data_IF_082359965364
#
_entry.id   IF_082359965364
#
_cell.length_a   1.000
_cell.length_b   1.000
_cell.length_c   1.000
_cell.angle_alpha   90.00
_cell.angle_beta   90.00
_cell.angle_gamma   90.00
#
_symmetry.space_group_name_H-M   'P 1'
#
loop_
_entity.id
_entity.type
_entity.pdbx_description
1 polymer ?
#
# COMPACT_ATOMS: atom_id res chain seq x y z
N UNK A 1 7.53 -4.95 3.85
CA UNK A 1 7.92 -6.63 3.45
C UNK A 1 9.68 -6.24 3.23
N UNK A 2 10.67 -6.09 3.96
CA UNK A 2 11.82 -6.93 3.98
C UNK A 2 11.64 -8.31 3.54
N UNK A 3 12.09 -9.11 1.90
CA UNK A 3 12.53 -9.95 2.10
C UNK A 3 13.54 -11.01 3.01
N UNK A 4 12.77 -11.89 3.32
CA UNK A 4 13.58 -13.16 3.95
C UNK A 4 14.88 -13.10 3.80
N UNK A 5 16.17 -13.46 4.63
CA UNK A 5 17.20 -13.41 4.44
C UNK A 5 17.42 -13.82 3.08
N UNK A 6 18.28 -13.20 2.05
CA UNK A 6 18.66 -13.70 1.09
C UNK A 6 19.45 -14.80 1.01
N UNK A 7 18.78 -16.02 0.45
CA UNK A 7 19.69 -17.15 0.62
C UNK A 7 20.38 -17.19 -0.79
N UNK A 8 22.15 -17.51 -0.43
CA UNK A 8 22.58 -17.15 -1.46
C UNK A 8 22.87 -17.91 -2.80
N UNK A 9 21.95 -18.86 -2.94
CA UNK A 9 21.47 -19.16 -4.35
C UNK A 9 20.26 -18.01 -5.05
N UNK A 10 20.01 -17.20 -4.18
CA UNK A 10 18.31 -15.99 -4.73
C UNK A 10 19.18 -14.71 -4.92
N UNK A 11 19.33 -14.84 -6.19
CA UNK A 11 20.24 -13.65 -6.58
C UNK A 11 19.54 -11.97 -6.14
N UNK A 12 18.39 -11.67 -6.43
CA UNK A 12 17.32 -10.59 -5.86
C UNK A 12 16.26 -10.61 -5.48
N UNK A 13 15.85 -9.88 -4.41
CA UNK A 13 14.23 -9.35 -3.81
C UNK A 13 13.58 -9.75 -5.61
N UNK A 14 12.59 -10.21 -5.63
CA UNK A 14 11.10 -9.34 -6.36
C UNK A 14 10.54 -8.12 -6.56
N UNK A 15 11.06 -8.19 -8.46
CA UNK A 15 10.92 -6.75 -8.63
C UNK A 15 9.09 -6.73 -9.49
N UNK A 16 8.46 -5.87 -9.62
CA UNK A 16 7.08 -5.60 -10.44
C UNK A 16 7.71 -4.36 -11.18
N UNK A 17 7.50 -4.77 -12.38
CA UNK A 17 8.07 -3.57 -13.64
C UNK A 17 9.43 -3.25 -13.46
N UNK A 18 9.64 -3.77 -12.68
CA UNK A 18 11.80 -3.76 -12.60
C UNK A 18 12.00 -2.69 -11.17
N UNK A 19 10.55 -2.64 -10.53
CA UNK A 19 10.91 -1.84 -9.17
C UNK A 19 10.59 -2.47 -8.05
N UNK A 20 11.75 -2.31 -7.26
CA UNK A 20 12.10 -3.01 -5.94
C UNK A 20 11.30 -2.47 -5.21
N UNK A 21 11.63 -0.88 -4.92
CA UNK A 21 10.81 0.05 -3.64
C UNK A 21 10.07 1.15 -4.43
N UNK A 22 8.61 1.20 -4.82
CA UNK A 22 8.67 2.25 -5.34
C UNK A 22 7.04 2.33 -5.63
N UNK A 23 6.36 2.83 -6.50
CA UNK A 23 4.87 2.86 -7.11
C UNK A 23 4.98 2.21 -8.29
N UNK A 24 4.17 0.99 -8.97
CA UNK A 24 3.53 1.62 -10.28
C UNK A 24 2.17 1.90 -10.40
N UNK A 25 2.24 2.58 -10.70
CA UNK A 25 0.63 3.18 -11.54
C UNK A 25 0.03 2.55 -13.21
N UNK A 26 -1.14 2.18 -12.66
CA UNK A 26 -1.50 1.03 -14.16
C UNK A 26 -2.29 2.27 -14.76
N UNK A 27 -2.09 2.56 -16.19
CA UNK A 27 -3.01 3.37 -17.19
C UNK A 27 -3.85 2.22 -17.66
N UNK A 28 -4.72 3.12 -18.92
CA UNK A 28 -5.18 2.43 -19.87
C UNK A 28 -4.08 1.97 -21.30
N UNK A 29 -3.10 2.67 -21.34
CA UNK A 29 -2.30 2.43 -22.58
C UNK A 29 -1.01 2.20 -21.99
N UNK A 30 -0.48 2.15 -21.03
CA UNK A 30 0.67 1.69 -20.27
C UNK A 30 0.96 1.95 -18.67
N UNK A 31 1.73 2.31 -18.22
CA UNK A 31 1.86 2.27 -16.72
C UNK A 31 3.32 3.35 -16.60
N UNK A 32 3.58 3.66 -15.42
CA UNK A 32 4.52 4.44 -14.84
C UNK A 32 5.02 3.71 -13.50
N UNK A 33 6.28 3.37 -13.71
CA UNK A 33 6.88 2.76 -12.48
C UNK A 33 8.56 3.76 -12.03
N UNK A 34 8.80 3.83 -10.89
CA UNK A 34 8.79 4.62 -10.36
C UNK A 34 9.43 4.76 -8.68
N UNK A 35 9.96 5.49 -8.50
CA UNK A 35 10.37 5.06 -6.72
C UNK A 35 10.64 6.65 -6.41
N UNK A 36 11.23 7.63 -5.19
CA UNK A 36 11.64 8.76 -4.67
C UNK A 36 12.27 9.63 -5.63
N UNK A 37 13.30 8.83 -6.43
CA UNK A 37 14.01 9.67 -7.50
C UNK A 37 13.55 10.01 -9.02
N UNK A 38 11.83 9.82 -8.89
CA UNK A 38 11.23 9.54 -10.05
C UNK A 38 11.22 8.25 -10.53
N UNK A 39 10.77 8.47 -11.92
CA UNK A 39 10.46 6.99 -12.82
C UNK A 39 10.46 7.07 -14.57
N UNK A 40 9.74 6.23 -14.82
CA UNK A 40 9.73 6.19 -16.13
C UNK A 40 7.99 5.70 -16.32
N UNK A 41 7.53 6.69 -17.81
CA UNK A 41 6.18 6.31 -17.87
C UNK A 41 6.27 5.35 -19.09
N UNK A 42 5.84 4.24 -19.58
CA UNK A 42 5.70 3.06 -20.64
C UNK A 42 4.49 2.70 -20.88
N UNK A 43 4.45 2.76 -22.67
CA UNK A 43 3.54 2.16 -23.02
C UNK A 43 3.20 0.74 -22.95
N UNK A 44 2.16 0.44 -23.69
CA UNK A 44 1.35 -0.96 -23.05
C UNK A 44 2.02 -2.15 -23.84
N UNK A 45 2.83 -1.46 -24.73
CA UNK A 45 4.19 -2.85 -25.48
C UNK A 45 5.42 -2.77 -24.37
N UNK A 46 5.48 -1.89 -23.30
CA UNK A 46 6.26 -1.89 -21.89
C UNK A 46 7.59 -0.88 -22.47
N UNK A 47 7.44 -0.42 -23.13
CA UNK A 47 8.71 0.67 -24.09
C UNK A 47 8.66 1.95 -23.12
N UNK A 48 9.80 2.32 -22.72
CA UNK A 48 9.89 3.49 -22.35
C UNK A 48 9.30 5.14 -23.17
N UNK A 49 8.80 5.90 -22.56
CA UNK A 49 7.63 6.88 -23.61
C UNK A 49 8.71 8.34 -23.21
N UNK A 50 8.74 8.43 -21.83
CA UNK A 50 8.83 9.76 -20.85
C UNK A 50 9.51 9.59 -19.62
N UNK A 51 10.66 10.36 -19.32
CA UNK A 51 11.02 10.47 -17.74
C UNK A 51 10.32 10.66 -16.97
N UNK A 52 10.41 10.82 -15.81
CA UNK A 52 9.44 11.64 -14.65
C UNK A 52 10.76 11.69 -13.92
N UNK A 53 11.40 13.37 -13.56
CA UNK A 53 11.99 13.42 -12.55
C UNK A 53 11.69 13.58 -11.29
N UNK A 54 12.24 12.96 -10.59
CA UNK A 54 11.90 13.27 -8.92
C UNK A 54 13.07 14.08 -8.03
N UNK A 55 13.05 15.02 -6.93
CA UNK A 55 13.46 15.63 -6.37
C UNK A 55 14.39 15.07 -5.42
N UNK A 56 13.67 14.00 -5.31
CA UNK A 56 14.05 13.02 -4.06
C UNK A 56 13.51 13.38 -2.72
N UNK A 57 12.71 14.62 -2.49
CA UNK A 57 12.18 15.14 -1.65
C UNK A 57 13.30 16.22 -1.14
N UNK A 58 14.14 16.48 -2.00
CA UNK A 58 15.17 17.43 -1.44
C UNK A 58 14.53 18.98 -1.11
N UNK A 59 13.56 19.40 -1.52
CA UNK A 59 12.55 20.44 -1.39
C UNK A 59 11.85 20.50 -0.48
N UNK A 60 11.66 19.31 0.31
CA UNK A 60 10.16 19.45 1.29
C UNK A 60 10.40 20.16 2.30
N UNK A 61 11.93 20.29 2.90
CA UNK A 61 12.01 21.09 4.02
C UNK A 61 11.38 22.49 3.58
N UNK A 62 12.16 23.15 2.74
CA UNK A 62 12.17 24.45 2.24
C UNK A 62 10.63 25.07 1.85
N UNK A 63 9.69 23.70 0.94
CA UNK A 63 8.52 24.09 1.13
C UNK A 63 7.77 24.22 2.52
N UNK A 64 8.24 23.31 3.57
CA UNK A 64 7.08 23.58 4.53
C UNK A 64 7.72 25.00 5.26
N UNK A 65 8.95 25.52 5.14
CA UNK A 65 9.26 27.03 6.22
C UNK A 65 8.99 28.21 5.25
N UNK A 66 8.49 28.14 4.00
CA UNK A 66 7.73 28.58 2.51
C UNK A 66 6.34 29.27 3.30
N UNK A 67 5.83 27.79 3.18
CA UNK A 67 4.31 27.74 3.65
C UNK A 67 4.16 28.29 5.52
N UNK A 68 4.95 27.86 5.98
CA UNK A 68 4.91 28.65 7.85
C UNK A 68 5.46 30.15 7.24
N UNK A 69 6.31 31.26 6.92
CA UNK A 69 6.35 32.18 5.95
C UNK A 69 5.10 32.91 5.83
N UNK A 70 5.02 31.85 4.65
CA UNK A 70 3.30 32.89 4.00
C UNK A 70 2.34 32.59 4.39
N UNK A 71 1.90 31.70 6.07
CA UNK A 71 0.40 31.07 6.82
C UNK A 71 -0.28 30.75 5.55
N UNK A 72 -0.05 30.22 4.37
CA UNK A 72 -0.83 29.81 3.22
C UNK A 72 -0.78 28.14 3.26
N UNK A 73 -1.37 27.42 3.96
CA UNK A 73 -1.54 25.94 3.99
C UNK A 73 -1.52 25.34 2.32
N UNK A 74 -2.38 25.84 1.50
CA UNK A 74 -2.21 25.78 -0.07
C UNK A 74 -0.93 25.88 -0.32
N UNK A 75 0.12 26.57 0.01
CA UNK A 75 1.30 26.81 -0.53
C UNK A 75 2.46 25.13 0.22
N UNK A 76 1.77 24.23 0.79
CA UNK A 76 2.29 22.83 0.88
C UNK A 76 1.65 22.07 0.09
N UNK A 77 3.19 21.12 -0.61
CA UNK A 77 3.15 19.99 -1.64
C UNK A 77 2.77 19.13 -0.98
N UNK A 78 2.69 18.97 0.21
CA UNK A 78 1.87 17.79 0.72
C UNK A 78 0.79 18.24 2.07
N UNK A 79 -0.33 18.63 1.88
CA UNK A 79 -1.04 19.24 2.72
C UNK A 79 -1.33 18.12 3.32
N UNK A 80 -2.20 18.67 5.13
CA UNK A 80 -2.09 17.48 5.82
C UNK A 80 -3.52 16.37 5.43
N UNK A 81 -4.23 16.76 4.25
CA UNK A 81 -5.37 16.07 3.81
C UNK A 81 -4.99 14.68 3.38
N UNK A 82 -3.99 15.58 2.26
CA UNK A 82 -3.32 14.27 1.27
C UNK A 82 -2.48 13.28 2.10
N UNK A 83 -1.89 13.39 3.03
CA UNK A 83 -1.20 13.03 3.93
C UNK A 83 -1.90 11.92 4.83
N UNK A 84 -3.17 12.35 5.14
CA UNK A 84 -4.22 11.68 5.77
C UNK A 84 -4.81 10.28 4.66
N UNK A 85 -5.07 10.86 3.38
CA UNK A 85 -5.73 9.97 2.57
C UNK A 85 -4.78 9.13 2.51
N UNK A 86 -3.08 9.00 2.21
CA UNK A 86 -2.35 8.38 1.78
C UNK A 86 -2.15 7.64 3.04
N UNK A 87 -1.90 8.07 4.01
CA UNK A 87 -1.69 6.81 5.26
C UNK A 87 -3.19 6.03 5.57
N UNK A 88 -4.41 6.30 5.02
CA UNK A 88 -5.93 5.46 5.40
C UNK A 88 -5.67 4.22 4.21
N UNK A 89 -4.95 4.25 3.12
CA UNK A 89 -4.58 3.32 2.16
C UNK A 89 -3.51 2.45 2.89
N UNK A 90 -2.85 2.82 3.78
CA UNK A 90 -2.10 1.84 4.56
C UNK A 90 -2.69 0.96 6.01
N UNK A 91 -3.53 1.69 6.25
CA UNK A 91 -4.57 1.33 7.69
C UNK A 91 -5.84 0.52 7.12
N UNK A 92 -6.28 0.95 6.12
CA UNK A 92 -7.29 -0.58 5.52
C UNK A 92 -7.01 -1.40 5.32
N UNK A 93 -5.35 -1.60 4.37
CA UNK A 93 -4.34 -2.69 4.56
C UNK A 93 -4.28 -3.55 5.66
N UNK A 94 -3.80 -2.96 6.59
CA UNK A 94 -3.49 -3.46 8.20
C UNK A 94 -4.79 -4.11 8.65
N UNK A 95 -6.09 -3.06 8.68
CA UNK A 95 -7.29 -3.77 8.98
C UNK A 95 -8.02 -4.72 8.29
N UNK A 96 -7.60 -4.87 7.10
CA UNK A 96 -7.90 -6.14 6.19
C UNK A 96 -7.16 -7.40 6.50
N UNK A 97 -5.85 -7.02 6.86
CA UNK A 97 -4.86 -7.90 7.28
C UNK A 97 -5.41 -8.30 8.23
N UNK A 98 -6.30 -7.77 9.80
CA UNK A 98 -5.82 -8.26 11.12
C UNK A 98 -7.03 -8.71 11.14
N UNK A 99 -8.21 -8.52 10.62
CA UNK A 99 -9.82 -9.06 10.69
C UNK A 99 -9.57 -10.40 9.75
N UNK A 100 -8.55 -10.14 8.76
CA UNK A 100 -8.13 -12.00 7.78
C UNK A 100 -8.02 -12.79 8.67
N UNK A 101 -8.50 -14.31 8.18
CA UNK A 101 -8.36 -15.73 8.24
C UNK A 101 -7.46 -16.50 7.57
N UNK A 102 -6.18 -17.14 8.35
CA UNK A 102 -4.68 -17.66 7.79
C UNK A 102 -5.84 -18.92 7.21
N UNK A 103 -5.40 -18.96 5.65
CA UNK A 103 -5.84 -20.12 4.75
C UNK A 103 -4.62 -20.62 4.07
N UNK A 104 -5.02 -21.70 3.17
CA UNK A 104 -4.00 -22.03 2.23
C UNK A 104 -3.60 -21.63 0.71
N UNK A 105 -2.95 -21.23 0.03
CA UNK A 105 -2.63 -20.77 -1.03
C UNK A 105 -3.79 -21.18 -2.03
N UNK A 106 -4.91 -22.28 -2.06
CA UNK A 106 -5.46 -23.00 -3.21
C UNK A 106 -6.89 -22.28 -2.50
N UNK A 107 -7.22 -21.35 -0.90
CA UNK A 107 -8.50 -21.16 -0.94
C UNK A 107 -8.02 -19.58 -1.54
N UNK A 108 -6.57 -18.94 -0.90
CA UNK A 108 -6.65 -17.51 -1.83
C UNK A 108 -6.56 -17.27 -2.94
N UNK A 109 -6.29 -18.62 -4.02
CA UNK A 109 -6.33 -18.04 -5.05
C UNK A 109 -7.52 -18.18 -6.06
N UNK A 110 -8.46 -19.31 -4.93
CA UNK A 110 -9.78 -19.07 -5.02
C UNK A 110 -10.86 -17.66 -5.29
N UNK A 111 -10.29 -17.01 -4.38
CA UNK A 111 -10.80 -15.70 -3.46
C UNK A 111 -10.51 -15.15 -4.34
N UNK A 112 -8.73 -14.80 -5.30
CA UNK A 112 -8.41 -13.50 -5.86
C UNK A 112 -8.82 -14.01 -7.52
N UNK A 113 -9.45 -15.21 -8.03
CA UNK A 113 -9.81 -15.55 -9.38
C UNK A 113 -10.14 -14.08 -10.23
N UNK A 114 -11.26 -13.80 -9.57
CA UNK A 114 -11.76 -12.44 -10.59
C UNK A 114 -10.94 -11.05 -10.86
N UNK A 115 -9.67 -11.35 -10.34
CA UNK A 115 -8.87 -10.31 -10.09
C UNK A 115 -7.73 -10.41 -10.87
N UNK A 116 -6.93 -10.04 -11.99
CA UNK A 116 -5.88 -10.99 -12.75
C UNK A 116 -4.54 -10.36 -11.90
N UNK A 117 -4.66 -9.30 -11.62
CA UNK A 117 -3.33 -8.61 -10.77
C UNK A 117 -3.39 -8.93 -9.36
N UNK A 118 -4.48 -9.00 -8.78
CA UNK A 118 -4.22 -9.79 -7.48
C UNK A 118 -3.94 -11.14 -7.70
N UNK A 119 -4.24 -11.84 -8.44
CA UNK A 119 -3.86 -13.47 -8.82
C UNK A 119 -2.37 -13.28 -8.99
N UNK A 120 -1.68 -12.62 -9.95
CA UNK A 120 -0.41 -12.47 -10.52
C UNK A 120 0.58 -12.03 -9.05
N UNK A 121 0.29 -11.55 -8.27
CA UNK A 121 0.73 -10.88 -7.04
C UNK A 121 0.98 -12.20 -5.98
N UNK A 122 -0.34 -12.83 -5.84
CA UNK A 122 -1.05 -13.65 -5.07
C UNK A 122 0.27 -14.79 -5.77
N UNK A 123 0.83 -15.20 -6.78
CA UNK A 123 1.29 -16.33 -7.41
C UNK A 123 2.92 -15.73 -7.03
N UNK A 124 3.02 -14.77 -7.76
CA UNK A 124 4.76 -14.39 -7.46
C UNK A 124 4.59 -14.39 -5.57
N UNK A 125 4.09 -14.11 -4.76
CA UNK A 125 3.87 -13.93 -3.36
C UNK A 125 4.43 -15.20 -3.04
N UNK A 126 3.54 -16.42 -3.30
CA UNK A 126 3.49 -18.00 -3.35
C UNK A 126 4.88 -18.24 -4.06
N UNK A 127 5.46 -18.04 -5.01
CA UNK A 127 6.80 -18.78 -5.20
C UNK A 127 7.95 -17.78 -4.87
N UNK A 128 7.75 -16.71 -4.14
CA UNK A 128 9.08 -16.37 -3.48
C UNK A 128 8.72 -16.97 -1.81
N UNK A 129 7.77 -17.47 -1.13
CA UNK A 129 7.52 -18.09 -0.13
C UNK A 129 8.08 -19.41 -0.10
N UNK A 130 7.70 -20.30 -1.66
CA UNK A 130 8.51 -21.51 -1.49
C UNK A 130 9.76 -21.44 -1.73
N UNK A 131 10.51 -20.62 -2.24
CA UNK A 131 11.78 -20.18 -2.59
C UNK A 131 12.50 -19.74 -1.09
N UNK A 132 11.76 -19.70 -0.10
CA UNK A 132 12.24 -19.44 1.60
C UNK A 132 11.81 -20.58 2.30
N UNK A 133 11.38 -21.73 1.70
CA UNK A 133 11.15 -23.16 2.66
C UNK A 133 10.01 -23.15 3.06
N UNK A 134 8.64 -22.45 2.58
CA UNK A 134 7.74 -21.77 3.34
C UNK A 134 6.60 -22.89 2.89
N UNK A 135 5.94 -23.29 3.45
CA UNK A 135 4.76 -24.24 2.72
C UNK A 135 3.36 -23.34 3.02
N UNK A 136 2.84 -23.08 2.03
CA UNK A 136 1.81 -22.59 1.58
C UNK A 136 0.87 -23.46 1.67
N UNK A 137 1.06 -25.14 1.14
CA UNK A 137 -0.49 -25.72 1.14
C UNK A 137 -1.07 -25.98 2.25
N UNK A 138 -0.84 -25.44 3.71
CA UNK A 138 -1.13 -25.37 4.93
C UNK A 138 -1.33 -24.11 5.06
N UNK A 139 -2.72 -23.73 6.01
CA UNK A 139 -3.08 -22.49 6.67
C UNK A 139 -1.87 -20.94 7.15
N UNK A 140 -1.77 -21.00 6.28
CA UNK A 140 -0.37 -19.85 6.12
C UNK A 140 -0.53 -18.17 5.42
N UNK A 141 -1.23 -18.14 4.36
CA UNK A 141 -1.55 -17.18 3.97
C UNK A 141 -2.48 -16.15 4.79
N UNK A 142 -2.52 -14.93 5.52
CA UNK A 142 -3.54 -14.38 6.00
C UNK A 142 -4.33 -13.43 4.48
N UNK A 143 -5.67 -14.40 4.16
CA UNK A 143 -6.68 -13.82 3.23
C UNK A 143 -7.31 -12.66 4.24
N UNK A 144 -7.17 -11.65 3.96
CA UNK A 144 -8.09 -10.24 4.53
C UNK A 144 -9.68 -10.32 4.20
N UNK A 145 -10.18 -9.82 4.89
CA UNK A 145 -11.29 -8.92 4.26
C UNK A 145 -11.18 -7.94 3.95
N UNK A 146 -12.74 -8.08 2.52
CA UNK A 146 -12.69 -6.36 1.82
C UNK A 146 -13.15 -5.18 2.84
N UNK A 147 -12.29 -4.52 3.41
CA UNK A 147 -12.64 -3.35 4.00
C UNK A 147 -13.46 -2.17 2.96
N UNK A 148 -14.35 -1.62 3.27
CA UNK A 148 -15.23 -0.33 2.62
C UNK A 148 -15.44 0.83 3.36
N UNK A 149 -15.14 1.70 3.06
CA UNK A 149 -14.76 3.08 4.08
C UNK A 149 -16.15 4.34 3.16
N UNK A 150 -16.68 5.00 4.02
CA UNK A 150 -17.57 6.16 3.46
C UNK A 150 -16.37 7.17 3.12
N UNK A 151 -16.19 7.77 2.18
CA UNK A 151 -15.31 8.81 2.16
C UNK A 151 -15.83 10.49 3.09
N UNK A 152 -17.08 10.89 3.30
CA UNK A 152 -17.79 11.14 3.61
C UNK A 152 -17.93 11.31 5.64
N UNK A 153 -17.01 10.52 5.89
CA UNK A 153 -17.44 10.25 7.32
C UNK A 153 -16.06 9.71 7.97
N UNK A 154 -15.23 9.04 6.93
CA UNK A 154 -14.04 8.81 7.08
C UNK A 154 -14.38 6.98 8.25
N UNK A 155 -15.51 6.37 8.00
CA UNK A 155 -15.81 5.64 8.90
C UNK A 155 -15.71 4.04 7.95
N UNK A 156 -15.38 3.14 8.10
CA UNK A 156 -16.11 1.41 8.31
C UNK A 156 -17.45 1.26 7.93
N UNK A 157 -17.65 0.91 6.49
CA UNK A 157 -19.24 0.39 6.55
C UNK A 157 -18.95 -1.35 5.75
N UNK A 158 -20.32 -1.87 6.12
CA UNK A 158 -20.59 -2.93 5.32
C UNK A 158 -20.66 -4.22 6.25
N UNK A 159 -20.24 -5.17 6.24
CA UNK A 159 -20.71 -6.27 7.34
C UNK A 159 -19.56 -6.28 8.24
N UNK A 160 -18.43 -5.67 8.45
CA UNK A 160 -16.99 -5.64 9.04
C UNK A 160 -16.86 -4.17 10.01
N UNK A 161 -18.12 -3.37 9.55
CA UNK A 161 -17.74 -2.37 10.31
C UNK A 161 -17.47 -1.99 11.51
N UNK A 162 -18.19 -2.84 12.27
CA UNK A 162 -18.02 -2.87 13.72
C UNK A 162 -16.25 -3.35 14.12
N UNK A 163 -16.05 -4.28 13.87
CA UNK A 163 -14.10 -4.52 14.10
C UNK A 163 -13.28 -3.67 13.43
N UNK A 164 -13.68 -3.12 11.87
CA UNK A 164 -12.85 -2.35 11.11
C UNK A 164 -12.96 -1.22 12.36
N UNK A 165 -13.93 -0.41 12.36
CA UNK A 165 -13.97 0.69 13.07
C UNK A 165 -13.13 0.89 14.54
N UNK A 166 -13.44 -0.34 15.02
CA UNK A 166 -12.57 -0.44 16.63
C UNK A 166 -10.98 -0.80 16.35
N UNK A 167 -10.46 -0.77 15.17
CA UNK A 167 -9.23 -0.85 14.74
C UNK A 167 -8.75 0.39 13.78
N UNK A 168 -9.76 1.42 13.52
CA UNK A 168 -9.46 2.50 13.16
C UNK A 168 -9.13 3.23 14.46
N UNK A 169 -9.69 3.49 15.81
CA UNK A 169 -9.16 4.22 16.43
C UNK A 169 -8.64 4.07 17.53
N UNK A 170 -7.45 4.75 17.84
CA UNK A 170 -6.44 4.55 18.72
C UNK A 170 -7.05 4.58 20.20
N UNK A 171 -6.45 3.08 20.97
CA UNK A 171 -6.99 3.74 22.64
C UNK A 171 -6.47 5.15 23.46
N UNK A 172 -7.03 5.99 23.26
CA UNK A 172 -6.39 7.13 24.11
C UNK A 172 -6.04 6.34 25.97
N UNK A 173 -5.43 7.60 26.06
CA UNK A 173 -4.82 7.16 27.94
C UNK A 173 -6.28 7.90 28.54
N UNK A 174 -6.51 7.72 29.86
CA UNK A 174 -7.43 8.32 30.12
C UNK A 174 -7.51 9.88 30.18
N UNK A 175 -6.10 10.43 30.14
CA UNK A 175 -5.96 11.64 30.65
C UNK A 175 -5.46 12.44 29.35
N UNK A 176 -5.44 11.82 28.49
CA UNK A 176 -5.38 12.49 26.75
C UNK A 176 -6.36 11.83 25.94
N UNK A 177 -7.39 11.59 26.38
CA UNK A 177 -8.79 11.42 25.58
C UNK A 177 -9.05 13.00 24.32
N UNK A 178 -8.66 12.18 23.15
CA UNK A 178 -9.42 13.50 21.94
C UNK A 178 -10.79 13.68 22.08
N UNK A 179 -11.24 14.33 21.91
CA UNK A 179 -12.75 14.41 22.25
C UNK A 179 -13.27 14.50 20.64
N UNK A 180 -13.72 13.69 19.90
CA UNK A 180 -14.76 13.45 18.73
C UNK A 180 -15.18 15.15 18.53
N UNK A 181 -14.62 16.09 17.70
CA UNK A 181 -14.93 17.13 17.40
C UNK A 181 -16.14 16.68 16.00
N UNK A 182 -17.08 16.69 16.36
CA UNK A 182 -18.05 16.27 15.27
C UNK A 182 -17.96 17.47 13.96
#
# INVERSE_FOLDING_TARGET
FRALPMRPDIEAMDHFRGIRIGTVIECENGYYAGGRGGGWIYDGDGQRVEQVEGDGGSAHVQNFLDAVRSRKPQDLNAPMQAGHMSALHCHLGNMSYRLGKKVPAEVARKALQDSPLASDQLDRMIAHLAANDIDTSTPTLALGDVIRMDPKTDTCVGPNAAEANALAKRRYRESFVLEDQG
#
